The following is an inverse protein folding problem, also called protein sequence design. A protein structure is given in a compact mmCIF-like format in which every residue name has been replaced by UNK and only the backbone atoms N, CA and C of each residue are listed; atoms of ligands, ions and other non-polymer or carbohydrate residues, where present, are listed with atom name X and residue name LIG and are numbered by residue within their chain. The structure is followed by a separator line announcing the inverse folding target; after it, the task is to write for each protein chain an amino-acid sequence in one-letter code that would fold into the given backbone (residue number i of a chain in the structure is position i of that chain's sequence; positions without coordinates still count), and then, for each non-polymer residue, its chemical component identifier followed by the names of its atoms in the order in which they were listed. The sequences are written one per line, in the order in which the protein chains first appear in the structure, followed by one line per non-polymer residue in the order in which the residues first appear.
data_IF_922062194317
#
_entry.id   IF_922062194317
#
_cell.length_a   1.000
_cell.length_b   1.000
_cell.length_c   1.000
_cell.angle_alpha   90.00
_cell.angle_beta   90.00
_cell.angle_gamma   90.00
#
_symmetry.space_group_name_H-M   'P 1'
#
loop_
_entity.id
_entity.type
_entity.pdbx_description
1 polymer ?
#
# COMPACT_ATOMS: atom_id res chain seq x y z
N UNK A 1 -6.65 15.14 2.00
CA UNK A 1 -7.36 14.88 0.60
C UNK A 1 -8.68 14.67 1.28
N UNK A 2 -9.39 13.63 2.21
CA UNK A 2 -9.88 13.08 2.42
C UNK A 2 -10.98 14.19 3.32
N UNK A 3 -12.07 14.10 2.85
CA UNK A 3 -13.33 14.90 3.40
C UNK A 3 -13.63 15.06 4.84
N UNK A 4 -13.37 13.89 5.97
CA UNK A 4 -13.21 13.90 6.81
C UNK A 4 -12.39 14.87 7.47
N UNK A 5 -11.62 15.25 6.93
CA UNK A 5 -10.21 16.15 7.76
C UNK A 5 -10.05 17.74 7.25
N UNK A 6 -10.34 17.40 5.75
CA UNK A 6 -10.09 18.40 4.81
C UNK A 6 -11.28 19.14 4.53
N UNK A 7 -11.54 20.09 5.59
CA UNK A 7 -12.75 21.13 5.63
C UNK A 7 -12.46 22.56 4.85
N UNK A 8 -11.53 22.49 4.02
CA UNK A 8 -10.92 23.75 3.21
C UNK A 8 -12.64 24.21 2.29
N UNK A 9 -12.47 25.91 2.00
CA UNK A 9 -13.09 26.30 1.16
C UNK A 9 -12.50 26.78 0.00
N UNK A 10 -11.28 26.81 0.25
CA UNK A 10 -10.55 27.43 -1.41
C UNK A 10 -10.20 26.21 -2.46
N UNK A 11 -9.23 26.33 -3.25
CA UNK A 11 -8.92 25.52 -4.19
C UNK A 11 -7.95 24.20 -3.84
N UNK A 12 -8.33 23.97 -2.41
CA UNK A 12 -7.65 22.91 -2.03
C UNK A 12 -8.40 22.61 -1.12
N UNK A 13 -9.95 22.17 -0.97
CA UNK A 13 -11.11 21.97 -0.56
C UNK A 13 -12.05 21.76 -1.15
N UNK A 14 -13.27 21.21 -0.40
CA UNK A 14 -14.25 21.27 -1.35
C UNK A 14 -14.48 19.81 -2.09
N UNK A 15 -14.22 20.58 -3.24
CA UNK A 15 -14.77 19.49 -4.56
C UNK A 15 -13.30 18.46 -4.71
N UNK A 16 -13.56 17.11 -5.06
CA UNK A 16 -12.60 16.03 -5.02
C UNK A 16 -11.34 16.67 -5.88
N UNK A 17 -12.11 17.32 -6.83
CA UNK A 17 -10.63 17.75 -7.95
C UNK A 17 -9.62 18.71 -7.15
N UNK A 18 -10.72 19.42 -6.28
CA UNK A 18 -9.48 20.45 -5.57
C UNK A 18 -8.67 19.35 -4.49
N UNK A 19 -9.73 18.93 -3.76
CA UNK A 19 -8.76 17.76 -2.61
C UNK A 19 -7.84 16.95 -3.04
N UNK A 20 -7.85 16.68 -4.84
CA UNK A 20 -6.27 15.93 -4.94
C UNK A 20 -5.58 17.18 -5.92
N UNK A 21 -5.87 18.27 -5.14
CA UNK A 21 -5.18 19.37 -5.79
C UNK A 21 -3.61 19.17 -5.53
N UNK A 22 -3.15 19.15 -4.32
CA UNK A 22 -2.54 19.06 -3.73
C UNK A 22 -1.32 17.85 -3.89
N UNK A 23 -1.80 16.87 -3.52
CA UNK A 23 -0.86 15.63 -4.21
C UNK A 23 -0.44 15.33 -5.29
N UNK A 24 -1.00 16.17 -5.86
CA UNK A 24 -0.72 16.41 -7.44
C UNK A 24 0.49 17.28 -7.98
N UNK A 25 0.27 18.70 -7.23
CA UNK A 25 1.20 19.12 -7.17
C UNK A 25 2.49 18.80 -6.76
N UNK A 26 2.34 17.91 -5.40
CA UNK A 26 3.58 17.56 -5.33
C UNK A 26 3.80 16.45 -5.90
N UNK A 27 3.64 15.40 -6.52
CA UNK A 27 4.17 14.22 -7.43
C UNK A 27 4.65 15.03 -8.83
N UNK A 28 3.62 16.20 -8.91
CA UNK A 28 4.53 16.85 -10.42
C UNK A 28 5.86 17.36 -10.09
N UNK A 29 6.32 18.04 -8.98
CA UNK A 29 7.59 18.85 -8.12
C UNK A 29 8.49 17.84 -8.21
N UNK A 30 8.00 16.54 -7.81
CA UNK A 30 8.74 15.42 -7.46
C UNK A 30 9.63 14.92 -8.63
N UNK A 31 8.81 14.71 -9.63
CA UNK A 31 8.25 14.40 -10.84
C UNK A 31 9.52 14.82 -11.79
N UNK A 32 9.37 15.97 -11.43
CA UNK A 32 10.33 17.74 -12.72
C UNK A 32 11.46 17.23 -11.94
N UNK A 33 11.63 16.92 -10.97
CA UNK A 33 13.33 16.75 -10.32
C UNK A 33 14.08 15.71 -10.22
N UNK A 34 13.14 14.49 -10.13
CA UNK A 34 13.99 13.40 -10.49
C UNK A 34 13.63 12.55 -11.93
N UNK A 35 12.54 12.89 -12.56
CA UNK A 35 12.26 12.25 -13.58
C UNK A 35 11.11 11.24 -12.95
N UNK A 36 10.17 11.00 -13.83
CA UNK A 36 8.84 9.99 -13.51
C UNK A 36 9.31 8.66 -13.44
N UNK A 37 9.94 7.82 -14.17
CA UNK A 37 10.37 6.25 -13.72
C UNK A 37 11.26 5.90 -12.34
N UNK A 38 11.25 7.28 -12.10
CA UNK A 38 12.03 6.77 -10.50
C UNK A 38 10.98 7.73 -9.00
N UNK A 39 9.78 7.83 -9.53
CA UNK A 39 8.71 8.02 -8.50
C UNK A 39 7.60 7.39 -8.65
N UNK A 40 8.13 7.14 -7.33
CA UNK A 40 6.40 5.58 -6.73
C UNK A 40 5.14 6.61 -6.30
N UNK A 41 3.93 6.37 -6.09
CA UNK A 41 3.19 6.97 -5.25
C UNK A 41 2.46 6.28 -4.66
N UNK A 42 2.34 6.43 -3.54
CA UNK A 42 1.35 5.51 -2.06
C UNK A 42 0.13 6.04 -1.38
N UNK A 43 -0.44 5.71 -1.67
CA UNK A 43 -2.07 5.97 -1.28
C UNK A 43 -3.21 4.94 -0.78
N UNK A 44 -3.79 5.51 0.50
CA UNK A 44 -4.66 4.52 1.16
C UNK A 44 -5.86 5.26 1.35
N UNK A 45 -7.22 5.08 0.29
CA UNK A 45 -8.47 5.68 0.24
C UNK A 45 -9.43 5.33 1.23
N UNK A 46 -9.22 4.11 1.47
CA UNK A 46 -10.48 3.33 1.80
C UNK A 46 -9.95 3.02 3.51
N UNK A 47 -8.75 3.37 3.84
CA UNK A 47 -8.29 2.96 5.32
C UNK A 47 -8.61 4.41 6.12
N UNK A 48 -9.34 4.48 7.30
CA UNK A 48 -9.65 5.35 8.46
C UNK A 48 -9.04 5.01 9.18
N UNK A 49 -7.46 5.43 9.16
CA UNK A 49 -6.29 5.72 10.12
C UNK A 49 -6.53 6.98 10.54
N UNK A 50 -6.15 7.27 12.08
CA UNK A 50 -6.23 8.69 12.85
C UNK A 50 -7.60 9.25 12.28
N UNK A 51 -9.00 8.52 12.18
CA UNK A 51 -10.29 9.58 11.57
C UNK A 51 -10.10 9.90 10.35
N UNK A 52 -8.88 10.10 9.62
CA UNK A 52 -8.90 10.24 8.25
C UNK A 52 -9.72 9.58 7.81
N UNK A 53 -11.90 9.49 7.46
CA UNK A 53 -12.34 9.17 7.02
C UNK A 53 -12.56 10.13 5.30
N UNK A 54 -12.92 9.44 4.26
CA UNK A 54 -13.48 9.76 3.22
C UNK A 54 -15.08 9.11 2.74
N UNK A 55 -15.83 10.30 2.44
CA UNK A 55 -17.40 9.80 2.17
C UNK A 55 -17.74 8.72 0.71
N UNK A 56 -16.78 9.07 -0.02
CA UNK A 56 -16.55 8.08 -1.50
C UNK A 56 -15.26 8.19 -1.94
N UNK A 57 -14.48 6.59 -0.66
CA UNK A 57 -13.01 6.76 -0.89
C UNK A 57 -13.01 6.00 -2.44
N UNK A 58 -14.02 5.15 -3.13
CA UNK A 58 -14.10 4.68 -4.25
C UNK A 58 -13.40 5.73 -5.48
N UNK A 59 -14.21 6.67 -5.44
CA UNK A 59 -14.01 7.82 -5.96
C UNK A 59 -12.86 8.69 -6.02
N UNK A 60 -12.95 9.01 -4.93
CA UNK A 60 -11.41 9.23 -4.43
C UNK A 60 -9.83 8.77 -5.03
N UNK A 61 -9.97 7.16 -5.03
CA UNK A 61 -8.47 6.84 -5.39
C UNK A 61 -9.12 6.84 -6.86
N UNK A 62 -10.12 6.56 -7.47
CA UNK A 62 -10.11 6.49 -8.97
C UNK A 62 -9.68 8.18 -9.95
N UNK A 63 -10.31 8.85 -9.28
CA UNK A 63 -9.84 10.56 -8.87
C UNK A 63 -8.32 10.92 -9.17
N UNK A 64 -7.69 10.18 -7.98
CA UNK A 64 -6.18 9.99 -8.10
C UNK A 64 -5.49 9.50 -9.07
N UNK A 65 -5.90 8.40 -9.59
CA UNK A 65 -5.52 7.31 -10.45
C UNK A 65 -5.61 8.23 -12.19
N UNK A 66 -6.84 8.70 -12.40
CA UNK A 66 -6.69 9.40 -13.30
C UNK A 66 -5.96 10.55 -13.65
N UNK A 67 -5.73 11.39 -12.48
CA UNK A 67 -4.76 12.36 -12.63
C UNK A 67 -3.33 11.91 -13.03
N UNK A 68 -3.02 10.76 -12.00
CA UNK A 68 -1.67 9.62 -12.34
C UNK A 68 -1.28 9.55 -13.72
N UNK A 69 -2.28 8.71 -14.30
CA UNK A 69 -2.46 8.62 -16.06
C UNK A 69 -2.41 9.39 -16.82
N UNK A 70 -2.96 11.05 -16.62
CA UNK A 70 -3.06 11.94 -17.37
C UNK A 70 -1.51 12.67 -16.94
N UNK A 71 -0.63 12.56 -15.96
CA UNK A 71 0.42 13.28 -15.99
C UNK A 71 1.92 12.26 -16.71
N UNK A 72 1.49 10.78 -16.32
CA UNK A 72 2.17 9.92 -17.17
C UNK A 72 2.14 10.05 -18.54
N UNK A 73 0.98 10.57 -19.53
CA UNK A 73 0.79 10.59 -20.20
C UNK A 73 1.67 12.24 -21.07
N UNK A 74 1.21 13.27 -20.55
CA UNK A 74 1.68 14.24 -19.93
C UNK A 74 3.09 14.51 -20.36
N UNK A 75 3.71 13.50 -19.80
CA UNK A 75 4.88 13.88 -19.26
C UNK A 75 6.51 12.36 -20.57
N UNK A 76 4.87 11.68 -21.05
CA UNK A 76 5.83 10.41 -21.92
C UNK A 76 6.13 9.37 -21.17
N UNK A 77 6.16 9.75 -19.97
CA UNK A 77 7.15 8.31 -18.74
C UNK A 77 6.31 8.11 -17.95
N UNK A 78 6.62 6.69 -17.61
CA UNK A 78 5.27 5.74 -16.85
C UNK A 78 6.31 6.24 -15.51
N UNK A 79 4.87 6.29 -14.05
CA UNK A 79 5.44 6.33 -12.73
C UNK A 79 6.00 5.14 -12.52
N UNK A 80 6.70 4.76 -11.65
CA UNK A 80 7.47 3.14 -11.41
C UNK A 80 6.82 2.89 -10.67
N UNK A 81 5.90 3.27 -9.86
CA UNK A 81 4.80 2.00 -9.30
C UNK A 81 3.28 3.39 -9.16
N UNK A 82 2.22 2.53 -8.66
CA UNK A 82 1.57 3.29 -7.57
C UNK A 82 1.42 2.32 -6.69
N UNK A 83 1.05 2.33 -5.58
CA UNK A 83 0.89 1.43 -4.21
C UNK A 83 0.11 1.77 -3.69
N UNK A 84 -1.11 1.12 -3.20
CA UNK A 84 -2.45 1.05 -2.80
C UNK A 84 -1.94 0.16 -1.37
N UNK A 85 -2.38 0.84 -0.49
CA UNK A 85 -2.89 -0.13 0.76
C UNK A 85 -4.56 -0.07 0.90
N UNK A 86 -5.26 -1.84 1.01
CA UNK A 86 -6.27 -1.80 1.37
C UNK A 86 -6.42 -2.22 2.83
N UNK A 87 -7.71 -1.84 3.52
CA UNK A 87 -7.67 -1.88 4.80
C UNK A 87 -7.50 -3.50 5.52
N UNK A 88 -7.41 -3.48 6.63
CA UNK A 88 -6.81 -4.75 7.34
C UNK A 88 -8.51 -5.97 7.31
N UNK A 89 -8.33 -6.69 5.85
CA UNK A 89 -9.58 -7.48 5.91
C UNK A 89 -8.93 -8.89 5.60
N UNK A 90 -7.24 -9.19 6.33
CA UNK A 90 -6.99 -10.69 6.05
C UNK A 90 -6.60 -11.13 7.23
N UNK A 91 -7.12 -12.36 7.12
CA UNK A 91 -6.74 -13.57 8.28
C UNK A 91 -6.43 -13.00 9.81
N UNK A 92 -6.24 -11.78 10.36
CA UNK A 92 -6.04 -11.68 11.45
C UNK A 92 -7.61 -11.18 12.39
N UNK A 93 -8.59 -10.17 11.80
CA UNK A 93 -9.81 -10.36 12.14
C UNK A 93 -9.71 -8.66 13.41
N UNK A 94 -9.05 -7.96 12.74
CA UNK A 94 -8.62 -6.51 13.61
C UNK A 94 -8.14 -5.70 12.83
N UNK A 95 -9.06 -4.90 12.41
CA UNK A 95 -9.14 -2.76 12.07
C UNK A 95 -8.60 -3.01 13.16
N UNK A 96 -7.98 -1.76 12.77
CA UNK A 96 -7.47 -0.48 14.33
C UNK A 96 -8.55 0.42 14.48
N UNK A 97 -9.66 0.28 13.06
CA UNK A 97 -10.15 1.38 13.32
C UNK A 97 -12.25 0.80 13.87
N UNK A 98 -12.40 -0.14 14.19
CA UNK A 98 -13.33 -1.05 14.63
C UNK A 98 -14.70 -0.68 13.45
N UNK A 99 -14.57 -0.16 12.46
CA UNK A 99 -15.18 -0.11 11.15
C UNK A 99 -15.36 -1.63 10.59
N UNK A 100 -16.46 -2.28 10.39
CA UNK A 100 -16.29 -3.43 9.31
C UNK A 100 -16.46 -3.24 8.22
N UNK A 101 -15.63 -2.88 7.72
CA UNK A 101 -15.80 -2.91 6.34
C UNK A 101 -16.14 -4.47 5.62
N UNK A 102 -16.35 -4.24 4.37
CA UNK A 102 -17.31 -5.15 3.49
C UNK A 102 -16.20 -5.90 2.90
N UNK A 103 -15.57 -6.72 3.35
CA UNK A 103 -13.92 -7.75 2.57
C UNK A 103 -14.45 -7.92 0.85
N UNK A 104 -15.63 -8.32 0.62
CA UNK A 104 -16.06 -8.02 -0.91
C UNK A 104 -16.22 -6.47 -1.78
N UNK A 105 -16.40 -5.55 -0.68
CA UNK A 105 -16.29 -4.19 -1.17
C UNK A 105 -14.70 -3.73 -1.40
N UNK A 106 -14.28 -3.63 -0.16
CA UNK A 106 -12.27 -3.67 -0.19
C UNK A 106 -11.47 -4.22 -1.79
N UNK A 107 -12.10 -5.78 -1.81
CA UNK A 107 -11.51 -6.39 -2.83
C UNK A 107 -12.17 -6.09 -4.47
N UNK A 108 -13.28 -5.06 -4.48
CA UNK A 108 -14.12 -4.75 -5.58
C UNK A 108 -13.71 -3.29 -5.80
N UNK A 109 -13.04 -2.52 -4.69
CA UNK A 109 -12.20 -0.87 -4.47
C UNK A 109 -11.00 -1.62 -5.42
N UNK A 110 -10.11 -2.18 -4.72
CA UNK A 110 -8.74 -2.75 -4.67
C UNK A 110 -8.60 -3.08 -6.54
N UNK A 111 -9.67 -3.74 -6.88
CA UNK A 111 -9.97 -4.64 -8.41
C UNK A 111 -9.95 -3.39 -9.10
N UNK A 112 -11.12 -2.38 -8.75
CA UNK A 112 -11.32 -1.22 -9.26
C UNK A 112 -10.37 -0.27 -9.81
N UNK A 113 -9.48 -0.10 -8.74
CA UNK A 113 -8.52 0.80 -9.15
C UNK A 113 -7.55 0.34 -9.32
N UNK A 114 -7.31 -0.89 -9.93
CA UNK A 114 -6.16 -2.04 -10.61
C UNK A 114 -6.48 -1.80 -12.36
N UNK A 115 -7.47 -2.04 -12.29
CA UNK A 115 -8.25 -1.86 -13.76
C UNK A 115 -8.31 -0.79 -14.34
N UNK A 116 -8.14 0.70 -13.55
CA UNK A 116 -8.25 2.11 -14.19
C UNK A 116 -6.70 2.23 -14.31
N UNK A 117 -5.59 2.03 -13.09
CA UNK A 117 -4.21 2.65 -13.49
C UNK A 117 -3.65 1.94 -14.52
N UNK A 118 -2.50 2.75 -15.05
CA UNK A 118 -1.95 2.37 -16.34
C UNK A 118 -0.59 2.45 -15.93
N UNK A 119 -0.14 1.23 -15.19
CA UNK A 119 1.06 1.32 -14.72
C UNK A 119 1.78 0.15 -14.06
N UNK A 120 2.30 -0.01 -13.29
CA UNK A 120 2.77 -0.87 -12.17
C UNK A 120 2.19 -0.71 -10.79
N UNK A 121 1.32 -1.09 -10.42
CA UNK A 121 0.34 -1.48 -9.17
C UNK A 121 0.44 -2.61 -8.18
N UNK A 122 1.14 -1.79 -7.20
CA UNK A 122 1.52 -2.70 -5.80
C UNK A 122 0.62 -2.61 -4.79
N UNK A 123 -0.19 -3.77 -4.03
CA UNK A 123 -1.13 -3.97 -3.38
C UNK A 123 -0.02 -3.84 -2.12
N UNK A 124 -0.96 -3.60 -0.71
CA UNK A 124 -0.40 -4.17 0.87
C UNK A 124 -1.72 -4.31 1.50
N UNK A 125 -1.23 -4.59 2.74
CA UNK A 125 -2.49 -4.64 3.56
C UNK A 125 -2.78 -6.27 4.14
N UNK A 126 -2.42 -7.02 5.22
CA UNK A 126 -2.99 -8.30 5.76
C UNK A 126 -2.47 -9.56 4.47
N UNK A 127 -1.58 -9.29 3.75
CA UNK A 127 -1.33 -10.42 2.59
C UNK A 127 -0.20 -11.45 3.59
N UNK A 128 -0.90 -12.78 3.24
CA UNK A 128 -0.46 -13.72 3.38
C UNK A 128 0.12 -14.54 2.30
N UNK A 129 0.81 -15.62 2.66
CA UNK A 129 1.92 -16.06 1.47
C UNK A 129 0.70 -16.24 -0.04
N UNK A 130 -0.19 -17.03 0.84
CA UNK A 130 -1.98 -17.72 -0.46
C UNK A 130 -1.84 -16.51 -1.41
N UNK A 131 -2.50 -15.40 -0.47
CA UNK A 131 -3.18 -13.84 -0.71
C UNK A 131 -2.29 -13.34 -1.91
N UNK A 132 -1.03 -13.18 -1.65
CA UNK A 132 -0.23 -12.62 -2.49
C UNK A 132 0.35 -13.50 -4.00
N UNK A 133 0.36 -14.79 -3.82
CA UNK A 133 0.24 -15.39 -5.15
C UNK A 133 -1.05 -15.32 -5.72
N UNK A 134 -1.96 -15.32 -5.05
CA UNK A 134 -3.62 -15.33 -5.59
C UNK A 134 -3.47 -14.03 -6.35
N UNK A 135 -3.58 -12.77 -5.95
CA UNK A 135 -3.35 -11.12 -5.93
C UNK A 135 -2.76 -10.93 -7.64
N UNK A 136 -1.40 -11.98 -7.78
CA UNK A 136 -0.52 -11.94 -8.47
C UNK A 136 -0.77 -12.73 -10.23
N UNK A 137 -1.54 -13.52 -9.61
CA UNK A 137 -2.04 -14.36 -10.38
C UNK A 137 -3.28 -14.54 -11.42
N UNK A 138 -4.17 -13.59 -10.09
CA UNK A 138 -5.92 -12.99 -10.90
C UNK A 138 -5.13 -11.86 -11.58
N UNK A 139 -3.84 -11.28 -11.72
CA UNK A 139 -4.02 -9.63 -12.16
C UNK A 139 -4.59 -8.47 -11.25
N UNK A 140 -4.80 -8.96 -10.23
CA UNK A 140 -5.33 -7.74 -9.34
C UNK A 140 -4.00 -7.26 -8.47
N UNK A 141 -3.13 -7.24 -8.76
CA UNK A 141 -1.26 -6.78 -8.16
C UNK A 141 -0.61 -7.29 -9.42
N UNK A 142 0.52 -6.30 -9.96
CA UNK A 142 1.92 -6.43 -10.16
C UNK A 142 2.71 -7.14 -9.00
N UNK A 143 2.30 -6.16 -8.00
CA UNK A 143 3.83 -6.25 -7.03
C UNK A 143 2.77 -6.68 -5.70
N UNK A 144 3.28 -7.36 -4.47
CA UNK A 144 2.31 -7.41 -2.98
C UNK A 144 3.32 -6.53 -1.83
N UNK A 145 3.25 -6.17 -1.17
CA UNK A 145 4.81 -5.36 -0.20
C UNK A 145 3.87 -5.98 1.09
N UNK A 146 4.58 -6.52 2.09
CA UNK A 146 4.60 -6.99 2.79
C UNK A 146 4.98 -6.03 4.33
N UNK A 147 4.90 -5.56 5.35
CA UNK A 147 5.41 -4.74 6.72
C UNK A 147 5.82 -5.90 7.57
N UNK A 148 4.51 -5.79 8.53
CA UNK A 148 4.80 -6.71 9.64
C UNK A 148 5.78 -8.06 9.60
N UNK A 149 5.12 -8.42 8.56
CA UNK A 149 6.15 -10.26 8.31
C UNK A 149 7.70 -9.93 7.80
N UNK A 150 8.39 -8.64 6.74
CA UNK A 150 9.59 -8.46 7.18
C UNK A 150 10.37 -8.03 8.23
N UNK A 151 9.38 -6.73 9.15
CA UNK A 151 10.13 -7.17 10.30
C UNK A 151 10.98 -7.74 11.14
N UNK A 152 10.00 -9.28 11.52
CA UNK A 152 9.93 -10.26 11.83
C UNK A 152 10.87 -11.31 10.59
N UNK A 153 11.05 -11.32 9.93
CA UNK A 153 11.46 -12.03 8.84
C UNK A 153 12.42 -11.75 8.14
N UNK A 154 13.55 -11.34 8.62
CA UNK A 154 14.87 -10.66 7.70
C UNK A 154 14.87 -11.18 5.59
N UNK A 155 14.61 -12.72 6.15
CA UNK A 155 14.36 -13.59 4.75
C UNK A 155 13.43 -13.75 4.25
N UNK A 156 12.68 -12.95 4.47
CA UNK A 156 10.81 -13.41 4.21
C UNK A 156 10.60 -13.74 2.63
N UNK A 157 11.31 -13.47 1.86
CA UNK A 157 10.76 -13.50 0.56
C UNK A 157 11.63 -15.62 -0.10
N UNK A 158 12.50 -15.52 0.74
CA UNK A 158 13.16 -17.40 1.07
C UNK A 158 11.97 -18.23 1.34
N UNK A 159 11.23 -17.81 2.62
CA UNK A 159 10.53 -18.31 3.22
C UNK A 159 9.08 -18.46 2.78
N UNK A 160 8.94 -17.54 1.82
CA UNK A 160 7.71 -17.53 1.01
C UNK A 160 8.18 -18.78 -0.27
N UNK A 161 9.08 -18.13 -0.54
CA UNK A 161 8.80 -19.43 -1.84
C UNK A 161 9.35 -20.29 -1.03
N UNK A 162 10.13 -20.61 -0.40
CA UNK A 162 9.76 -22.65 0.21
C UNK A 162 8.43 -22.80 0.93
N UNK A 163 7.83 -21.87 1.18
CA UNK A 163 6.04 -21.66 2.18
C UNK A 163 6.82 -22.74 3.44
N UNK A 164 8.05 -21.88 4.20
CA UNK A 164 8.70 -22.55 5.24
C UNK A 164 7.78 -21.49 6.72
N UNK A 165 8.10 -21.85 7.82
CA UNK A 165 7.45 -21.42 9.25
C UNK A 165 8.03 -19.87 8.86
N UNK A 166 7.20 -18.93 9.34
CA UNK A 166 7.38 -17.39 9.58
C UNK A 166 7.19 -17.05 10.94
N UNK A 167 8.65 -16.37 11.65
CA UNK A 167 8.52 -15.89 13.08
C UNK A 167 7.50 -14.94 13.21
N UNK A 168 7.12 -14.83 13.90
CA UNK A 168 5.56 -13.96 14.99
C UNK A 168 6.61 -12.57 15.15
N UNK A 169 5.58 -12.10 14.56
CA UNK A 169 6.30 -10.33 14.80
C UNK A 169 5.79 -9.65 16.16
N UNK A 170 6.43 -8.94 17.28
CA UNK A 170 6.21 -8.26 18.68
C UNK A 170 5.90 -7.30 18.35
N UNK A 171 4.32 -6.99 18.42
CA UNK A 171 3.27 -5.48 18.54
C UNK A 171 4.43 -4.49 19.46
N UNK A 172 5.02 -4.73 20.77
CA UNK A 172 5.08 -4.14 21.65
C UNK A 172 6.72 -3.70 21.15
N UNK A 173 7.03 -4.18 20.22
CA UNK A 173 8.92 -3.55 19.70
C UNK A 173 8.86 -2.66 18.55
N UNK A 174 7.91 -2.77 17.86
CA UNK A 174 7.78 -1.93 16.59
C UNK A 174 8.25 -0.45 16.42
N UNK A 175 7.94 -0.07 18.02
CA UNK A 175 8.46 1.37 18.00
C UNK A 175 9.45 1.44 19.22
N UNK A 176 10.09 0.40 19.36
CA UNK A 176 10.92 0.39 20.39
C UNK A 176 12.41 1.34 19.55
N UNK A 177 12.94 1.87 20.79
CA UNK A 177 14.56 2.59 20.65
C UNK A 177 15.58 2.07 20.93
N UNK A 178 15.18 0.70 21.25
CA UNK A 178 16.28 -0.25 21.54
C UNK A 178 17.21 -1.22 20.39
N UNK A 179 18.58 -1.06 20.06
CA UNK A 179 18.56 -1.01 18.70
C UNK A 179 18.62 -2.59 18.10
N UNK A 180 18.66 -3.36 18.93
CA UNK A 180 18.68 -4.99 18.91
C UNK A 180 17.22 -5.57 18.86
N UNK A 181 17.02 -5.22 20.27
CA UNK A 181 15.32 -6.21 20.88
C UNK A 181 13.91 -5.78 20.05
N UNK A 182 14.14 -6.96 19.11
CA UNK A 182 12.81 -6.48 18.00
C UNK A 182 12.92 -6.28 16.59
N UNK A 183 14.12 -5.73 16.35
CA UNK A 183 15.01 -4.87 14.81
C UNK A 183 15.49 -6.09 14.50
N UNK A 184 16.73 -6.32 15.12
CA UNK A 184 17.67 -6.96 14.24
C UNK A 184 17.98 -8.07 15.04
N UNK A 185 17.11 -8.77 15.77
CA UNK A 185 17.64 -10.27 16.50
C UNK A 185 17.01 -11.05 16.00
N UNK A 186 15.92 -10.67 14.91
CA UNK A 186 14.64 -12.04 14.38
C UNK A 186 15.93 -12.81 13.96
N UNK A 187 15.69 -14.25 13.77
CA UNK A 187 16.30 -14.54 13.09
C UNK A 187 15.91 -15.60 11.80
N UNK A 188 17.11 -16.03 11.19
CA UNK A 188 16.88 -16.67 9.26
C UNK A 188 16.89 -17.66 9.52
N UNK A 189 16.09 -18.37 8.60
CA UNK A 189 15.96 -19.88 8.24
C UNK A 189 17.32 -20.55 8.75
N UNK A 190 17.15 -21.45 9.60
CA UNK A 190 18.32 -22.54 9.64
C UNK A 190 17.88 -23.41 8.88
N UNK A 191 18.89 -22.89 7.29
CA UNK A 191 18.89 -24.26 6.41
C UNK A 191 20.18 -25.40 6.66
N UNK A 192 20.03 -26.74 6.68
CA UNK A 192 21.58 -27.53 6.72
C UNK A 192 22.50 -27.11 6.02
N UNK A 193 23.57 -26.33 6.56
CA UNK A 193 24.83 -26.37 5.68
C UNK A 193 25.35 -27.51 4.74
N UNK A 194 25.08 -27.48 3.66
CA UNK A 194 25.58 -28.34 2.80
C UNK A 194 27.15 -28.52 2.89
N UNK A 195 27.44 -29.64 3.31
CA UNK A 195 28.95 -30.12 3.45
C UNK A 195 29.59 -30.41 2.31
N UNK A 196 29.93 -29.57 1.97
CA UNK A 196 30.93 -29.22 0.84
C UNK A 196 32.32 -30.16 1.34
#
# INVERSE_FOLDING_TARGET
MKDGINERTDEYGGSLENRCKFIMQVVQAVVSAVGADRVGVRISPAIDHLDAMDSDPLSLGLAVIERLNKLQTDCGSRLTYLHVTQPRYTAYGQTESGSHGNADEEARFMRTWRKAYQGTFICSGGFTRQLGIDAVAEGDADLVAYGRLFISNPDLVLRLKLNAPLNKYIRATFYTHDPVVGYTDYPFLNLPKSRL
#
